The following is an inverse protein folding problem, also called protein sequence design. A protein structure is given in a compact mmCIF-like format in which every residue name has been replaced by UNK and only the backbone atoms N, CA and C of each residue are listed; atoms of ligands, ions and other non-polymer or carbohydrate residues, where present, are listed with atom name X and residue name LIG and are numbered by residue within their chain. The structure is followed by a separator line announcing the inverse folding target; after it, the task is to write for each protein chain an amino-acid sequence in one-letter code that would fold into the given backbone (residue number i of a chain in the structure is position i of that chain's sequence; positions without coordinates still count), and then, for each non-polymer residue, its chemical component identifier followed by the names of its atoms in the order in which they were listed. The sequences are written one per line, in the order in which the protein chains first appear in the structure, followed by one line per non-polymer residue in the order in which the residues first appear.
data_IF_522721172481
#
_entry.id   IF_522721172481
#
_cell.length_a   1.000
_cell.length_b   1.000
_cell.length_c   1.000
_cell.angle_alpha   90.00
_cell.angle_beta   90.00
_cell.angle_gamma   90.00
#
_symmetry.space_group_name_H-M   'P 1'
#
loop_
_entity.id
_entity.type
_entity.pdbx_description
1 polymer ?
#
# COMPACT_ATOMS: atom_id res chain seq x y z
N UNK A 1 2.73 36.51 -47.80
CA UNK A 1 3.30 36.94 -46.96
C UNK A 1 3.02 36.95 -45.35
N UNK A 2 1.48 36.75 -44.88
CA UNK A 2 0.96 36.77 -43.94
C UNK A 2 0.39 35.10 -43.55
N UNK A 3 0.62 34.69 -44.35
CA UNK A 3 0.34 32.81 -44.30
C UNK A 3 1.23 32.43 -43.62
N UNK A 4 2.71 32.25 -44.34
CA UNK A 4 3.78 32.02 -43.73
C UNK A 4 4.30 32.41 -42.12
N UNK A 5 3.69 33.89 -42.17
CA UNK A 5 4.59 34.19 -40.58
C UNK A 5 3.36 33.83 -39.44
N UNK A 6 2.37 32.87 -40.12
CA UNK A 6 1.29 32.38 -39.28
C UNK A 6 1.79 31.10 -38.90
N UNK A 7 2.32 30.37 -39.92
CA UNK A 7 2.41 29.03 -39.68
C UNK A 7 3.70 29.08 -38.86
N UNK A 8 5.01 30.10 -39.46
CA UNK A 8 6.19 29.93 -38.61
C UNK A 8 6.07 30.47 -36.55
N UNK A 9 4.74 31.05 -36.91
CA UNK A 9 4.94 31.54 -35.37
C UNK A 9 3.92 29.82 -34.86
N UNK A 10 3.10 29.31 -35.17
CA UNK A 10 2.70 28.01 -34.51
C UNK A 10 3.59 27.00 -34.44
N UNK A 11 4.55 27.50 -35.38
CA UNK A 11 5.65 26.10 -35.14
C UNK A 11 6.68 26.41 -34.32
N UNK A 12 6.67 27.73 -34.16
CA UNK A 12 8.18 28.08 -32.91
C UNK A 12 7.40 27.92 -31.65
N UNK A 13 6.22 28.41 -31.61
CA UNK A 13 5.18 27.90 -30.19
C UNK A 13 5.39 26.93 -29.88
N UNK A 14 4.77 26.03 -30.74
CA UNK A 14 5.13 24.41 -30.21
C UNK A 14 6.09 23.66 -30.17
N UNK A 15 7.27 23.99 -30.83
CA UNK A 15 8.97 24.32 -30.31
C UNK A 15 9.39 24.65 -28.60
N UNK A 16 8.95 25.62 -28.79
CA UNK A 16 9.49 26.60 -27.61
C UNK A 16 8.55 25.71 -26.32
N UNK A 17 7.05 25.22 -26.29
CA UNK A 17 6.20 24.55 -25.83
C UNK A 17 7.27 23.13 -25.16
N UNK A 18 7.33 22.53 -26.58
CA UNK A 18 8.21 20.96 -26.77
C UNK A 18 9.74 21.13 -25.65
N UNK A 19 10.10 22.47 -25.66
CA UNK A 19 11.56 22.52 -25.09
C UNK A 19 10.71 22.92 -23.42
N UNK A 20 9.92 23.77 -22.99
CA UNK A 20 9.90 24.13 -22.28
C UNK A 20 9.02 22.81 -21.05
N UNK A 21 7.93 21.51 -21.68
CA UNK A 21 7.97 20.28 -21.07
C UNK A 21 9.47 19.58 -20.70
N UNK A 22 10.00 19.37 -21.97
CA UNK A 22 11.51 18.25 -21.85
C UNK A 22 12.24 19.21 -20.62
N UNK A 23 12.54 20.28 -20.42
CA UNK A 23 13.28 20.85 -19.27
C UNK A 23 12.22 20.71 -17.75
N UNK A 24 11.31 20.66 -17.81
CA UNK A 24 10.61 20.47 -16.46
C UNK A 24 10.61 18.91 -16.37
N UNK A 25 10.37 18.13 -17.30
CA UNK A 25 10.11 16.88 -17.48
C UNK A 25 12.36 16.75 -16.88
N UNK A 26 12.77 17.05 -17.65
CA UNK A 26 14.48 16.59 -17.06
C UNK A 26 15.05 17.26 -15.64
N UNK A 27 14.32 18.42 -15.48
CA UNK A 27 14.35 18.96 -14.37
C UNK A 27 13.74 18.36 -13.23
N UNK A 28 12.52 17.41 -13.37
CA UNK A 28 12.23 16.44 -12.53
C UNK A 28 12.70 15.27 -12.30
N UNK A 29 13.30 14.99 -13.39
CA UNK A 29 14.28 13.36 -13.44
C UNK A 29 15.62 13.88 -12.61
N UNK A 30 16.10 15.19 -12.76
CA UNK A 30 17.21 15.36 -11.75
C UNK A 30 16.88 15.68 -10.50
N UNK A 31 16.00 16.47 -10.32
CA UNK A 31 15.43 16.19 -8.75
C UNK A 31 15.45 15.00 -8.01
N UNK A 32 14.73 13.73 -9.07
CA UNK A 32 14.15 12.56 -8.40
C UNK A 32 15.98 11.58 -8.39
N UNK A 33 16.67 11.81 -8.96
CA UNK A 33 18.32 11.03 -9.03
C UNK A 33 18.69 11.85 -7.58
N UNK A 34 18.76 12.86 -7.46
CA UNK A 34 19.37 13.74 -5.95
C UNK A 34 18.34 13.12 -5.10
N UNK A 35 17.04 13.03 -5.11
CA UNK A 35 16.29 12.78 -4.01
C UNK A 35 16.95 10.87 -3.65
N UNK A 36 17.07 10.28 -4.38
CA UNK A 36 16.97 8.72 -4.40
C UNK A 36 18.92 8.82 -4.28
N UNK A 37 20.03 9.74 -4.43
CA UNK A 37 20.74 9.85 -3.57
C UNK A 37 20.77 10.00 -2.06
N UNK A 38 20.44 11.05 -1.54
CA UNK A 38 19.79 11.69 -0.46
C UNK A 38 19.48 10.64 0.43
N UNK A 39 18.37 9.84 0.01
CA UNK A 39 17.64 8.85 0.56
C UNK A 39 18.67 7.79 0.78
N UNK A 40 19.31 7.23 -0.30
CA UNK A 40 20.66 6.20 -0.02
C UNK A 40 21.54 6.74 1.02
N UNK A 41 22.07 7.48 0.89
CA UNK A 41 23.24 8.21 2.10
C UNK A 41 23.22 8.85 3.57
N UNK A 42 22.28 9.74 3.04
CA UNK A 42 21.82 10.85 4.30
C UNK A 42 20.80 9.80 5.21
N UNK A 43 20.88 9.90 6.80
CA UNK A 43 20.67 9.53 7.79
C UNK A 43 18.67 9.79 7.84
N UNK A 44 17.88 8.17 7.59
CA UNK A 44 16.55 8.78 6.85
C UNK A 44 15.54 9.52 8.46
N UNK A 45 15.67 9.11 9.37
CA UNK A 45 15.45 9.74 10.32
C UNK A 45 15.42 11.62 10.29
N UNK A 46 16.47 11.92 9.73
CA UNK A 46 16.77 13.16 9.85
C UNK A 46 16.47 13.71 8.49
N UNK A 47 16.73 13.06 6.92
CA UNK A 47 15.67 14.01 5.94
C UNK A 47 13.70 13.47 6.30
N UNK A 48 13.52 12.40 7.09
CA UNK A 48 12.24 12.94 7.79
C UNK A 48 11.97 13.66 8.73
N UNK A 49 13.03 14.04 8.98
CA UNK A 49 12.68 15.72 10.13
C UNK A 49 12.20 16.41 9.39
N UNK A 50 13.47 16.93 8.58
CA UNK A 50 13.52 17.59 7.38
C UNK A 50 11.88 17.66 6.80
N UNK A 51 11.68 17.15 5.84
CA UNK A 51 10.20 16.69 5.12
C UNK A 51 9.41 17.20 5.94
N UNK A 52 8.87 16.72 7.43
CA UNK A 52 7.79 16.73 8.55
C UNK A 52 8.22 18.79 8.35
N UNK A 53 9.06 18.93 8.96
CA UNK A 53 9.39 20.51 8.71
C UNK A 53 9.04 21.65 7.50
N UNK A 54 9.40 21.10 6.48
CA UNK A 54 8.93 21.77 5.15
C UNK A 54 7.26 21.02 4.74
N UNK A 55 6.91 19.95 5.20
CA UNK A 55 4.82 20.28 5.49
C UNK A 55 4.78 21.60 5.92
N UNK A 56 5.08 21.28 7.59
CA UNK A 56 4.93 22.17 8.53
C UNK A 56 4.42 23.28 8.02
N UNK A 57 5.81 23.74 7.13
CA UNK A 57 5.88 25.29 6.58
C UNK A 57 5.63 25.26 4.73
N UNK A 58 4.28 24.23 4.87
CA UNK A 58 3.66 24.57 3.27
C UNK A 58 4.40 24.46 2.31
N UNK A 59 5.86 23.90 2.12
CA UNK A 59 6.93 23.99 1.12
C UNK A 59 6.75 22.17 0.64
N UNK A 60 6.00 21.41 1.34
CA UNK A 60 5.60 20.18 0.70
C UNK A 60 4.15 20.12 0.19
N UNK A 61 3.57 18.74 -0.29
CA UNK A 61 2.57 17.83 0.05
C UNK A 61 1.64 18.77 -0.64
N UNK A 62 1.24 20.02 -1.15
CA UNK A 62 0.66 20.91 -1.70
C UNK A 62 -0.54 19.97 -1.86
N UNK A 63 -0.17 18.92 -2.68
CA UNK A 63 -1.51 18.09 -3.36
C UNK A 63 -2.73 16.86 -2.66
N UNK A 64 -1.38 16.79 -1.16
CA UNK A 64 -2.60 16.35 -0.46
C UNK A 64 -3.05 16.59 0.80
N UNK A 65 -3.44 17.88 0.64
CA UNK A 65 -3.69 19.56 1.55
C UNK A 65 -5.13 19.39 1.91
N UNK A 66 -5.84 19.45 0.58
CA UNK A 66 -7.38 18.82 0.56
C UNK A 66 -7.61 17.59 0.78
N UNK A 67 -7.13 16.42 1.27
CA UNK A 67 -7.30 15.15 2.03
C UNK A 67 -6.80 15.37 3.46
N UNK A 68 -6.37 16.06 4.10
CA UNK A 68 -6.55 16.51 5.36
C UNK A 68 -8.14 16.87 6.14
N UNK A 69 -8.53 17.58 5.54
CA UNK A 69 -9.91 18.18 5.66
C UNK A 69 -11.09 16.74 6.45
N UNK A 70 -10.62 15.70 5.13
CA UNK A 70 -11.17 14.30 5.08
C UNK A 70 -10.91 13.66 6.11
N UNK A 71 -9.37 13.46 6.26
CA UNK A 71 -8.75 12.81 7.03
C UNK A 71 -9.55 13.10 8.14
N UNK A 72 -9.19 14.01 9.00
CA UNK A 72 -9.87 14.73 9.92
C UNK A 72 -10.51 14.30 10.43
N UNK A 73 -11.71 14.75 9.67
CA UNK A 73 -13.58 14.26 9.87
C UNK A 73 -13.62 13.25 10.04
N UNK A 74 -12.95 11.63 9.47
CA UNK A 74 -13.29 10.31 9.55
C UNK A 74 -12.58 10.00 10.19
N UNK A 75 -11.07 10.93 11.13
CA UNK A 75 -10.48 10.27 12.31
C UNK A 75 -11.35 10.56 13.77
N UNK A 76 -11.90 11.53 13.45
CA UNK A 76 -13.08 12.23 14.48
C UNK A 76 -14.16 11.62 14.55
N UNK A 77 -14.88 11.41 13.42
CA UNK A 77 -15.72 10.29 13.62
C UNK A 77 -16.02 8.65 13.77
N UNK A 78 -14.74 8.40 13.46
CA UNK A 78 -14.66 7.08 13.99
C UNK A 78 -14.03 6.55 15.30
N UNK A 79 -12.95 6.68 15.67
CA UNK A 79 -12.09 6.86 17.20
C UNK A 79 -12.55 7.82 17.81
N UNK A 80 -13.05 9.17 17.65
CA UNK A 80 -13.52 10.11 18.71
C UNK A 80 -11.92 10.79 18.98
N UNK A 81 -10.87 10.72 18.38
CA UNK A 81 -9.56 11.36 18.80
C UNK A 81 -9.54 12.79 18.63
N UNK A 82 -9.49 13.88 19.42
CA UNK A 82 -9.45 15.07 19.58
C UNK A 82 -7.82 15.44 19.00
N UNK A 83 -7.11 14.71 18.29
CA UNK A 83 -5.57 14.75 18.08
C UNK A 83 -6.05 14.56 16.16
N UNK A 84 -5.18 15.54 15.36
CA UNK A 84 -4.96 15.57 13.91
C UNK A 84 -4.42 14.96 13.54
N UNK A 85 -5.21 14.44 12.31
CA UNK A 85 -4.41 12.48 11.44
C UNK A 85 -3.38 14.01 10.14
N UNK A 86 -2.61 13.88 10.20
CA UNK A 86 -1.89 14.94 9.40
C UNK A 86 -1.57 13.54 7.44
N UNK A 87 -2.31 14.10 7.09
CA UNK A 87 -2.36 13.33 5.73
C UNK A 87 -1.34 13.80 4.72
N UNK A 88 -1.30 15.08 4.89
CA UNK A 88 0.23 15.67 4.05
C UNK A 88 1.21 15.08 4.56
N UNK A 89 1.46 15.30 5.47
CA UNK A 89 2.80 14.31 6.42
C UNK A 89 2.94 12.50 5.90
N UNK A 90 1.86 11.86 6.18
CA UNK A 90 1.82 10.50 5.82
C UNK A 90 1.94 10.35 4.60
N UNK A 91 1.21 10.84 3.61
CA UNK A 91 1.85 11.05 2.02
C UNK A 91 3.47 11.07 1.90
N UNK A 92 4.20 12.07 2.37
CA UNK A 92 5.28 12.48 2.21
C UNK A 92 5.96 11.41 2.62
N UNK A 93 6.30 11.10 3.80
CA UNK A 93 6.54 9.89 4.91
C UNK A 93 6.54 8.61 4.01
N UNK A 94 5.27 8.18 3.70
CA UNK A 94 5.21 7.18 2.65
C UNK A 94 6.08 7.16 1.13
N UNK A 95 6.17 8.31 1.10
CA UNK A 95 6.79 8.44 -0.37
C UNK A 95 7.93 8.13 -0.41
N UNK A 96 8.67 9.04 1.01
CA UNK A 96 10.11 8.92 1.20
C UNK A 96 10.86 7.58 1.76
N UNK A 97 9.76 6.62 2.21
CA UNK A 97 10.56 5.50 2.67
C UNK A 97 10.29 4.27 1.35
N UNK A 98 9.63 4.80 0.47
CA UNK A 98 9.10 4.11 -0.88
C UNK A 98 10.34 4.12 -1.62
N UNK A 99 10.98 5.10 -1.75
CA UNK A 99 11.58 5.67 -2.43
C UNK A 99 12.95 5.40 -1.78
N UNK A 100 12.92 5.19 -0.62
CA UNK A 100 14.75 4.98 0.50
C UNK A 100 14.52 2.98 -0.18
N UNK A 101 13.55 2.41 0.40
CA UNK A 101 13.44 1.01 0.11
C UNK A 101 13.74 0.53 -1.18
N UNK A 102 13.26 1.29 -2.28
CA UNK A 102 12.90 0.42 -3.72
C UNK A 102 14.39 1.17 -5.03
N UNK A 103 14.63 2.04 -4.68
CA UNK A 103 15.28 2.89 -5.99
C UNK A 103 16.70 3.79 -4.93
N UNK A 104 16.90 4.42 -3.97
CA UNK A 104 17.38 4.59 -3.23
C UNK A 104 18.10 3.46 -2.17
N UNK A 105 17.65 2.02 -1.99
CA UNK A 105 18.22 1.01 -1.28
C UNK A 105 18.91 1.23 -0.18
N UNK A 106 18.19 2.07 0.67
CA UNK A 106 18.85 2.63 2.16
C UNK A 106 19.51 1.84 2.68
N UNK A 107 20.27 1.24 3.02
CA UNK A 107 20.94 -0.01 3.98
C UNK A 107 20.47 -0.51 5.01
N UNK A 108 20.01 0.93 6.32
CA UNK A 108 19.53 1.10 7.55
C UNK A 108 17.95 0.36 7.42
N UNK A 109 17.35 1.36 6.34
CA UNK A 109 15.72 0.76 6.06
C UNK A 109 15.80 -0.75 5.50
N UNK A 110 16.79 -1.10 4.86
CA UNK A 110 16.60 -2.56 4.23
C UNK A 110 16.58 -3.34 5.51
N UNK A 111 17.66 -3.13 6.31
CA UNK A 111 17.96 -3.63 7.38
C UNK A 111 16.75 -3.69 8.88
N UNK A 112 16.16 -3.10 8.24
CA UNK A 112 14.78 -2.36 9.54
C UNK A 112 13.46 -3.67 9.18
N UNK A 113 13.37 -3.54 7.45
CA UNK A 113 12.71 -4.95 6.43
C UNK A 113 13.43 -6.12 7.15
N UNK A 114 14.21 -6.59 7.05
CA UNK A 114 14.57 -7.76 7.35
C UNK A 114 14.32 -8.06 8.89
N UNK A 115 14.51 -7.23 9.45
CA UNK A 115 14.02 -7.50 11.24
C UNK A 115 12.84 -7.52 11.31
N UNK A 116 11.78 -6.88 10.74
CA UNK A 116 10.28 -7.37 10.58
C UNK A 116 10.51 -8.37 9.73
N UNK A 117 10.65 -8.61 8.88
CA UNK A 117 10.47 -10.01 8.28
C UNK A 117 11.05 -10.85 9.24
N UNK A 118 12.27 -11.11 9.94
CA UNK A 118 12.07 -12.02 10.64
C UNK A 118 11.30 -12.58 12.03
N UNK A 119 10.79 -11.27 12.61
CA UNK A 119 9.86 -11.34 13.26
C UNK A 119 8.26 -11.75 12.91
N UNK A 120 8.13 -12.03 11.41
CA UNK A 120 6.82 -11.91 10.89
C UNK A 120 6.89 -13.87 10.26
N UNK A 121 8.34 -13.91 10.18
CA UNK A 121 8.96 -16.02 9.68
C UNK A 121 8.69 -16.43 10.91
N UNK A 122 8.92 -16.02 12.40
CA UNK A 122 9.09 -16.65 13.74
C UNK A 122 7.12 -16.95 13.34
N UNK A 123 6.13 -16.38 13.34
CA UNK A 123 4.61 -16.86 13.27
C UNK A 123 4.39 -17.57 12.12
N UNK A 124 4.74 -17.54 10.33
CA UNK A 124 4.93 -18.42 9.58
C UNK A 124 5.78 -19.45 8.97
N UNK A 125 6.69 -19.42 9.72
CA UNK A 125 8.12 -20.89 9.21
C UNK A 125 7.27 -22.17 10.16
N UNK A 126 6.69 -21.99 11.27
CA UNK A 126 6.27 -22.96 11.77
C UNK A 126 4.73 -23.47 10.71
N UNK A 127 4.18 -22.37 10.23
CA UNK A 127 2.49 -23.09 9.90
C UNK A 127 3.34 -23.57 8.34
N UNK A 128 4.37 -23.17 7.81
CA UNK A 128 4.74 -23.55 6.87
C UNK A 128 5.46 -25.13 6.67
N UNK A 129 6.13 -25.06 7.92
CA UNK A 129 7.05 -26.22 8.37
C UNK A 129 5.67 -28.08 8.37
N UNK A 130 4.26 -26.78 9.11
CA UNK A 130 3.73 -27.97 9.39
C UNK A 130 2.08 -28.59 7.74
N UNK A 131 2.94 -27.48 7.17
CA UNK A 131 2.25 -27.49 5.74
C UNK A 131 0.54 -27.43 5.97
N UNK A 132 0.34 -25.91 6.91
CA UNK A 132 -0.49 -25.64 6.70
C UNK A 132 -0.73 -24.18 6.08
N UNK A 133 -1.20 -24.17 4.90
CA UNK A 133 -1.81 -23.17 4.28
C UNK A 133 -2.03 -21.65 4.90
N UNK A 134 -1.11 -20.75 4.57
CA UNK A 134 -1.61 -19.19 4.80
C UNK A 134 -1.31 -18.14 4.41
N UNK A 135 -1.85 -17.45 4.42
CA UNK A 135 -2.65 -16.04 3.58
C UNK A 135 -1.66 -14.87 4.73
N UNK A 136 -1.09 -13.79 3.90
CA UNK A 136 -0.71 -12.45 4.34
C UNK A 136 -1.58 -11.28 4.52
N UNK A 137 -2.11 -11.10 5.35
CA UNK A 137 -2.93 -9.57 5.50
C UNK A 137 -2.29 -8.18 5.82
N UNK A 138 -1.67 -7.77 5.32
CA UNK A 138 -1.22 -6.37 5.62
C UNK A 138 -2.20 -5.28 6.08
N UNK A 139 -2.46 -4.58 6.75
CA UNK A 139 -3.45 -3.38 6.72
C UNK A 139 -2.41 -2.05 6.32
N UNK A 140 -3.24 -1.52 5.25
CA UNK A 140 -2.43 -0.04 4.33
C UNK A 140 -2.14 0.99 5.31
N UNK A 141 -0.92 0.75 6.32
CA UNK A 141 -0.03 1.53 7.28
C UNK A 141 1.16 1.96 6.76
N UNK A 142 1.91 3.22 7.20
CA UNK A 142 2.98 3.18 6.49
C UNK A 142 3.37 3.09 4.52
N UNK A 143 3.56 1.93 4.50
CA UNK A 143 3.50 1.99 2.80
C UNK A 143 3.10 0.14 2.66
N UNK A 144 2.29 0.52 1.77
CA UNK A 144 1.75 -0.83 0.99
C UNK A 144 2.96 -1.68 0.54
N UNK A 145 3.91 -1.02 -0.15
CA UNK A 145 5.48 -1.60 -0.84
C UNK A 145 6.37 -1.77 0.44
N UNK A 146 6.99 -1.59 1.60
CA UNK A 146 7.15 -1.83 2.68
C UNK A 146 6.51 -3.34 3.32
N UNK A 147 5.27 -2.99 3.34
CA UNK A 147 4.46 -3.99 3.83
C UNK A 147 4.81 -5.61 3.11
N UNK A 148 4.39 -5.64 2.25
CA UNK A 148 5.23 -6.29 0.48
C UNK A 148 6.07 -6.70 0.72
N UNK A 149 7.17 -6.17 0.70
CA UNK A 149 8.44 -6.60 0.90
C UNK A 149 8.92 -7.02 2.18
N UNK A 150 8.15 -6.63 3.42
CA UNK A 150 8.54 -7.72 4.43
C UNK A 150 7.89 -8.90 4.50
N UNK A 151 6.14 -9.34 3.85
CA UNK A 151 5.48 -10.39 3.18
C UNK A 151 6.29 -11.35 2.61
N UNK A 152 7.26 -10.58 1.41
CA UNK A 152 8.26 -11.95 0.32
C UNK A 152 9.66 -12.23 1.09
N UNK A 153 9.83 -11.43 1.87
CA UNK A 153 11.30 -12.05 2.86
C UNK A 153 11.23 -13.07 3.76
N UNK A 154 9.67 -13.66 4.16
CA UNK A 154 9.40 -14.36 4.81
C UNK A 154 9.30 -15.88 4.07
N UNK A 155 9.47 -17.31 4.95
CA UNK A 155 9.58 -18.07 4.41
C UNK A 155 7.96 -18.45 3.34
N UNK A 156 8.15 -18.99 2.31
CA UNK A 156 9.36 -19.83 0.91
C UNK A 156 10.18 -18.74 0.45
N UNK A 157 10.20 -17.21 1.05
CA UNK A 157 11.15 -16.45 0.10
C UNK A 157 10.50 -15.77 -1.49
N UNK A 158 9.51 -15.68 -1.47
CA UNK A 158 8.34 -15.61 -2.56
C UNK A 158 6.89 -15.28 -2.20
N UNK A 159 6.58 -14.18 -2.72
CA UNK A 159 4.93 -13.74 -2.83
C UNK A 159 4.58 -13.33 -4.21
N UNK A 160 3.28 -13.14 -4.09
CA UNK A 160 2.28 -12.29 -4.38
C UNK A 160 1.38 -11.52 -4.44
N UNK A 161 1.41 -10.63 -4.24
CA UNK A 161 0.02 -9.51 -3.68
C UNK A 161 -1.35 -9.26 -5.21
N UNK A 162 -2.00 -9.85 -4.45
CA UNK A 162 -3.48 -9.49 -4.83
C UNK A 162 -3.98 -8.24 -5.38
N UNK A 163 -3.77 -7.57 -6.62
CA UNK A 163 -4.50 -5.67 -6.57
C UNK A 163 -5.86 -6.08 -7.21
N UNK A 164 -6.86 -5.05 -7.06
CA UNK A 164 -7.67 -4.18 -8.13
C UNK A 164 -7.33 -3.17 -8.84
N UNK A 165 -7.99 -3.44 -9.75
CA UNK A 165 -7.52 -2.50 -11.34
C UNK A 165 -6.61 -1.04 -10.57
N UNK A 166 -6.80 -0.65 -10.09
CA UNK A 166 -6.07 0.70 -10.22
C UNK A 166 -5.03 1.05 -10.04
N UNK A 167 -4.34 -0.03 -9.07
CA UNK A 167 -3.12 -0.22 -8.67
C UNK A 167 -1.68 -0.28 -9.44
N UNK A 168 -1.96 -0.75 -10.84
CA UNK A 168 -1.16 -1.00 -11.99
C UNK A 168 -0.85 0.16 -12.36
N UNK A 169 -1.46 1.52 -12.11
CA UNK A 169 -0.51 2.58 -12.75
C UNK A 169 0.78 3.31 -11.67
N UNK A 170 1.27 2.35 -10.42
CA UNK A 170 2.07 2.68 -10.00
C UNK A 170 3.34 1.81 -10.13
N UNK A 171 3.97 1.95 -11.02
CA UNK A 171 5.33 1.44 -11.67
C UNK A 171 6.19 0.28 -11.14
N UNK A 172 5.62 -0.47 -12.34
CA UNK A 172 6.24 -1.87 -12.01
C UNK A 172 7.55 -2.48 -11.87
N UNK A 173 8.90 -1.05 -12.36
CA UNK A 173 10.01 -1.17 -12.10
C UNK A 173 9.63 -0.73 -11.18
N UNK A 174 9.64 0.22 -9.96
CA UNK A 174 9.86 0.30 -8.50
C UNK A 174 9.61 -0.54 -7.86
N UNK A 175 9.01 -1.77 -8.18
CA UNK A 175 8.47 -2.70 -7.54
C UNK A 175 9.48 -4.03 -7.71
N UNK A 176 9.92 -4.08 -8.68
CA UNK A 176 11.05 -5.10 -8.94
C UNK A 176 12.46 -4.54 -8.51
N UNK A 177 12.68 -3.44 -7.87
CA UNK A 177 14.27 -3.09 -7.51
C UNK A 177 14.43 -3.52 -6.38
N UNK A 178 13.82 -4.13 -5.59
CA UNK A 178 13.89 -4.59 -4.27
C UNK A 178 15.41 -5.66 -4.16
N UNK A 179 15.65 -6.38 -5.52
CA UNK A 179 15.99 -7.91 -4.84
C UNK A 179 15.17 -8.98 -3.99
N UNK A 180 13.94 -8.73 -4.28
CA UNK A 180 12.99 -9.53 -3.63
C UNK A 180 11.84 -10.09 -4.55
N UNK A 181 11.64 -11.47 -4.38
CA UNK A 181 10.79 -11.82 -5.14
C UNK A 181 9.43 -11.64 -5.33
N UNK A 182 8.50 -11.02 -5.54
CA UNK A 182 7.44 -9.91 -5.37
C UNK A 182 6.53 -9.78 -6.68
N UNK A 183 5.81 -10.77 -6.58
CA UNK A 183 4.84 -10.16 -8.11
C UNK A 183 3.52 -9.32 -7.52
N UNK A 184 2.77 -9.59 -8.41
CA UNK A 184 1.59 -8.87 -8.70
C UNK A 184 0.49 -9.52 -9.40
N UNK A 185 -0.08 -9.86 -8.68
CA UNK A 185 -1.48 -10.28 -9.15
C UNK A 185 -3.02 -9.35 -9.44
N UNK A 186 -3.45 -9.28 -10.90
CA UNK A 186 -4.56 -7.77 -10.87
C UNK A 186 -5.28 -8.79 -11.46
N UNK A 187 -6.71 -8.40 -10.68
CA UNK A 187 -8.21 -8.74 -10.46
C UNK A 187 -8.63 -8.26 -11.86
N UNK A 188 -7.99 -7.84 -12.95
CA UNK A 188 -8.70 -6.89 -13.84
C UNK A 188 -8.36 -7.32 -15.12
N UNK A 189 -7.18 -8.34 -15.30
CA UNK A 189 -7.33 -8.75 -16.79
C UNK A 189 -8.31 -9.39 -17.36
N UNK A 190 -8.25 -9.69 -18.41
CA UNK A 190 -9.14 -10.17 -19.34
C UNK A 190 -9.57 -11.68 -18.77
N UNK A 191 -10.57 -11.74 -18.88
CA UNK A 191 -11.63 -12.37 -17.59
C UNK A 191 -10.76 -14.43 -17.50
N UNK A 192 -10.41 -14.95 -18.88
CA UNK A 192 -9.47 -16.28 -18.72
C UNK A 192 -8.14 -16.44 -18.56
N UNK A 193 -7.50 -15.33 -18.60
CA UNK A 193 -5.86 -15.14 -18.28
C UNK A 193 -5.89 -14.73 -16.54
N UNK A 194 -6.90 -14.15 -15.79
CA UNK A 194 -7.06 -13.88 -14.50
C UNK A 194 -7.23 -14.86 -14.00
N UNK A 195 -8.25 -15.62 -14.64
CA UNK A 195 -8.71 -17.20 -13.39
C UNK A 195 -7.33 -17.88 -13.55
N UNK A 196 -7.06 -18.08 -14.75
CA UNK A 196 -5.59 -19.15 -14.18
C UNK A 196 -4.76 -18.51 -13.60
N UNK A 197 -4.53 -17.11 -13.37
CA UNK A 197 -3.18 -16.79 -12.81
C UNK A 197 -3.37 -16.67 -11.49
N UNK A 198 -5.08 -16.43 -10.82
CA UNK A 198 -5.44 -16.49 -9.45
C UNK A 198 -5.29 -17.88 -9.37
N UNK A 199 -6.18 -18.94 -9.82
CA UNK A 199 -6.23 -20.26 -9.52
C UNK A 199 -4.35 -20.88 -9.67
N UNK A 200 -3.64 -20.48 -10.76
CA UNK A 200 -1.69 -21.18 -10.16
C UNK A 200 -1.47 -20.56 -8.53
N UNK A 201 -1.43 -19.35 -8.32
CA UNK A 201 -1.56 -18.34 -7.23
C UNK A 201 -2.20 -19.40 -5.68
N UNK A 202 -3.35 -19.48 -6.01
CA UNK A 202 -4.03 -20.61 -4.82
C UNK A 202 -3.47 -21.58 -4.76
N UNK A 203 -2.78 -22.53 -6.03
CA UNK A 203 -2.45 -23.79 -6.19
C UNK A 203 -0.56 -23.66 -5.18
N UNK A 204 -0.15 -22.76 -5.91
CA UNK A 204 1.23 -22.11 -5.60
C UNK A 204 1.21 -22.10 -3.84
N UNK A 205 0.29 -21.72 -3.37
CA UNK A 205 -0.26 -21.08 -1.81
C UNK A 205 -0.26 -22.45 -0.59
N UNK A 206 -1.31 -23.16 -1.34
CA UNK A 206 -1.35 -24.67 -0.64
C UNK A 206 -0.65 -25.56 -0.86
N UNK A 207 0.42 -25.54 -1.88
CA UNK A 207 1.59 -25.96 -2.20
C UNK A 207 2.69 -25.72 -1.12
N UNK A 208 2.48 -24.27 -0.19
CA UNK A 208 4.11 -24.01 0.20
C UNK A 208 4.70 -23.04 -0.42
N UNK A 209 4.29 -22.95 -1.74
CA UNK A 209 5.61 -22.40 -2.51
C UNK A 209 5.85 -21.13 -2.62
N UNK A 210 4.50 -20.62 -2.57
CA UNK A 210 4.88 -19.02 -2.72
C UNK A 210 3.73 -18.21 -1.58
N UNK A 211 4.14 -17.09 -0.92
CA UNK A 211 3.09 -16.22 -0.25
C UNK A 211 2.15 -15.42 -1.24
N UNK A 212 0.85 -15.57 -0.85
CA UNK A 212 -0.36 -14.72 -0.91
C UNK A 212 -0.47 -13.54 0.07
N UNK A 213 -0.22 -12.64 -0.46
CA UNK A 213 -0.86 -11.29 0.55
C UNK A 213 -2.25 -10.18 -0.21
N UNK A 214 -3.26 -10.06 0.61
CA UNK A 214 -4.05 -9.38 0.43
C UNK A 214 -4.32 -8.19 1.40
N UNK A 215 -4.34 -7.15 0.92
CA UNK A 215 -4.87 -6.00 2.18
C UNK A 215 -6.35 -5.92 2.16
N UNK A 216 -6.61 -6.47 3.36
CA UNK A 216 -8.29 -6.58 3.54
C UNK A 216 -9.01 -5.02 3.95
N UNK A 217 -8.28 -4.29 4.63
CA UNK A 217 -9.09 -2.73 5.43
C UNK A 217 -9.34 -1.96 3.86
N UNK A 218 -9.14 -2.39 2.90
CA UNK A 218 -9.58 -1.07 1.45
C UNK A 218 -10.84 -1.12 1.79
N UNK A 219 -10.91 0.47 1.71
CA UNK A 219 -12.55 1.19 1.45
C UNK A 219 -13.36 0.57 -0.23
N UNK A 220 -14.52 0.16 0.47
CA UNK A 220 -15.23 -0.63 -1.19
C UNK A 220 -15.10 1.07 -2.04
N UNK A 221 -14.97 2.46 -2.09
CA UNK A 221 -14.77 3.11 -2.84
C UNK A 221 -13.20 2.57 -3.79
N UNK A 222 -12.73 2.03 -3.54
CA UNK A 222 -11.66 1.35 -4.35
C UNK A 222 -11.82 -0.01 -5.53
N UNK A 223 -13.36 -0.41 -5.12
CA UNK A 223 -13.72 -1.84 -5.71
C UNK A 223 -14.82 -1.64 -6.28
N UNK A 224 -15.57 -0.21 -6.70
CA UNK A 224 -16.80 0.30 -7.12
C UNK A 224 -16.92 -0.25 -8.94
N UNK A 225 -15.27 -0.01 -9.25
CA UNK A 225 -15.37 0.22 -10.87
C UNK A 225 -15.08 -1.44 -10.93
N UNK A 226 -15.05 -2.15 -9.95
CA UNK A 226 -14.82 -3.78 -10.66
C UNK A 226 -15.96 -4.40 -11.05
N UNK A 227 -16.23 -4.66 -12.05
CA UNK A 227 -17.04 -6.00 -12.75
C UNK A 227 -17.34 -7.22 -11.20
N UNK A 228 -18.55 -7.10 -10.92
CA UNK A 228 -19.10 -8.17 -9.69
C UNK A 228 -18.95 -7.56 -8.57
N UNK A 229 -18.44 -6.52 -8.16
CA UNK A 229 -18.41 -5.59 -6.83
C UNK A 229 -19.58 -5.70 -5.86
N UNK A 230 -20.86 -6.38 -6.41
CA UNK A 230 -22.18 -5.92 -5.53
C UNK A 230 -21.93 -7.56 -4.89
N UNK A 231 -20.91 -8.55 -5.14
CA UNK A 231 -21.39 -9.83 -4.54
C UNK A 231 -20.13 -10.04 -3.73
N UNK A 232 -19.12 -8.97 -3.37
CA UNK A 232 -17.71 -9.11 -2.70
C UNK A 232 -17.60 -8.47 -1.29
N UNK A 233 -18.96 -8.25 -0.85
CA UNK A 233 -18.73 -7.37 0.52
C UNK A 233 -19.06 -8.16 1.41
N UNK A 234 -18.87 -8.46 2.83
CA UNK A 234 -18.54 -8.64 3.91
C UNK A 234 -19.62 -7.58 5.09
N UNK A 235 -20.96 -7.92 5.10
CA UNK A 235 -21.34 -7.25 5.85
C UNK A 235 -20.77 -7.59 7.61
N UNK A 236 -20.61 -6.46 7.78
CA UNK A 236 -19.79 -6.63 9.41
C UNK A 236 -20.39 -5.17 10.24
N UNK A 237 -19.72 -5.16 11.42
CA UNK A 237 -20.26 -3.77 12.34
C UNK A 237 -18.39 -3.19 12.23
N UNK A 238 -18.70 -2.09 12.10
CA UNK A 238 -17.07 -1.64 12.20
C UNK A 238 -17.19 -0.37 13.14
N UNK A 239 -16.36 0.17 14.26
CA UNK A 239 -16.75 1.15 14.94
C UNK A 239 -18.21 1.60 15.73
N UNK A 240 -19.04 0.42 15.81
CA UNK A 240 -20.29 0.69 16.92
C UNK A 240 -21.29 0.88 15.32
N UNK A 241 -21.08 0.69 13.86
CA UNK A 241 -22.03 0.63 12.83
C UNK A 241 -21.71 0.07 11.98
N UNK A 242 -22.88 -0.34 11.58
CA UNK A 242 -22.77 -1.01 10.00
C UNK A 242 -22.19 -1.35 9.36
N UNK A 243 -21.47 -2.13 8.58
CA UNK A 243 -20.33 -1.54 7.59
C UNK A 243 -20.41 -2.71 6.65
N UNK A 244 -19.48 -2.49 5.15
CA UNK A 244 -18.91 -3.41 4.57
C UNK A 244 -17.75 -3.24 4.48
N UNK A 245 -16.83 -4.85 4.63
CA UNK A 245 -15.69 -5.28 4.13
C UNK A 245 -15.14 -5.91 3.06
N UNK A 246 -14.36 -5.22 2.16
CA UNK A 246 -14.15 -6.26 0.80
C UNK A 246 -13.71 -8.27 1.27
N UNK A 247 -14.57 -9.16 1.27
CA UNK A 247 -14.48 -10.43 1.07
C UNK A 247 -13.48 -11.33 0.99
N UNK A 248 -12.13 -10.67 -0.07
CA UNK A 248 -11.58 -11.25 -0.76
C UNK A 248 -10.40 -12.37 -0.02
N UNK A 249 -10.35 -11.80 1.84
CA UNK A 249 -8.99 -12.52 2.37
C UNK A 249 -10.17 -13.70 3.08
N UNK A 250 -11.18 -13.52 3.07
CA UNK A 250 -12.37 -14.40 3.68
C UNK A 250 -12.46 -15.44 2.81
N UNK A 251 -12.88 -15.14 1.51
CA UNK A 251 -13.38 -16.13 -0.01
C UNK A 251 -11.93 -16.99 -0.02
N UNK A 252 -10.85 -15.97 0.02
CA UNK A 252 -9.39 -17.05 -0.30
C UNK A 252 -9.26 -18.17 0.37
N UNK A 253 -9.04 -17.74 1.80
CA UNK A 253 -8.66 -18.65 2.82
C UNK A 253 -9.33 -19.40 3.21
N UNK A 254 -10.61 -19.69 3.06
CA UNK A 254 -11.76 -20.93 2.68
C UNK A 254 -11.17 -21.83 1.81
N UNK A 255 -11.13 -20.81 0.26
CA UNK A 255 -10.79 -21.84 -0.71
C UNK A 255 -9.74 -22.81 -0.12
N UNK A 256 -8.93 -22.54 0.47
CA UNK A 256 -7.40 -23.27 1.10
C UNK A 256 -7.30 -23.89 2.25
N UNK A 257 -8.29 -23.43 3.42
CA UNK A 257 -8.56 -23.17 4.58
C UNK A 257 -6.93 -23.07 5.31
N UNK A 258 -6.91 -21.88 4.92
CA UNK A 258 -5.65 -21.47 4.90
C UNK A 258 -6.01 -20.59 6.30
N UNK A 259 -4.61 -20.63 7.64
CA UNK A 259 -4.46 -19.23 8.34
C UNK A 259 -4.23 -17.80 8.04
N UNK A 260 -5.02 -17.20 8.18
CA UNK A 260 -4.88 -15.66 8.48
C UNK A 260 -3.39 -14.78 8.91
N UNK A 261 -2.54 -14.47 8.60
CA UNK A 261 -1.75 -14.07 9.47
C UNK A 261 -1.69 -12.38 9.64
N UNK A 262 -2.57 -11.58 10.11
CA UNK A 262 -2.73 -10.20 9.85
C UNK A 262 -1.54 -9.32 10.39
N UNK A 263 -1.20 -8.29 9.62
CA UNK A 263 0.02 -7.26 10.48
C UNK A 263 0.12 -5.70 9.96
N UNK A 264 0.58 -4.95 10.93
CA UNK A 264 0.61 -3.86 10.33
C UNK A 264 2.04 -3.49 10.89
N UNK A 265 2.08 -2.16 9.98
CA UNK A 265 3.55 -1.34 10.03
C UNK A 265 3.39 -0.09 10.94
N UNK A 266 4.25 0.51 11.91
CA UNK A 266 4.12 1.48 12.49
C UNK A 266 5.99 2.28 11.73
N UNK A 267 5.91 3.28 11.82
CA UNK A 267 7.24 4.42 12.00
C UNK A 267 7.33 5.27 12.78
N UNK A 268 8.69 5.05 14.19
CA UNK A 268 8.74 5.81 14.78
C UNK A 268 10.49 5.89 14.76
N UNK A 269 11.17 6.87 13.86
CA UNK A 269 12.51 6.72 13.62
C UNK A 269 13.12 5.15 13.57
N UNK A 270 12.05 4.79 13.24
CA UNK A 270 12.59 2.90 12.62
C UNK A 270 11.32 2.21 12.32
N UNK A 271 11.20 1.59 11.34
CA UNK A 271 9.93 0.87 10.67
C UNK A 271 10.21 -0.69 12.01
N UNK A 272 9.13 -0.40 12.53
CA UNK A 272 8.41 -1.78 13.30
C UNK A 272 7.18 -2.25 12.76
N UNK A 273 7.26 -3.58 12.91
CA UNK A 273 5.69 -4.88 12.66
C UNK A 273 4.72 -4.75 13.77
N UNK A 274 3.88 -4.91 13.72
CA UNK A 274 3.15 -5.70 14.91
C UNK A 274 2.30 -6.32 14.38
N UNK A 275 1.86 -8.05 14.64
CA UNK A 275 1.34 -9.01 14.14
C UNK A 275 0.48 -9.63 15.16
N UNK A 276 -0.39 -10.09 14.30
CA UNK A 276 -1.72 -10.71 15.09
C UNK A 276 -1.58 -12.47 15.47
N UNK A 277 -1.78 -12.38 16.16
CA UNK A 277 -2.06 -14.36 16.07
C UNK A 277 -3.09 -14.78 14.83
N UNK A 278 -2.35 -15.83 14.40
CA UNK A 278 -3.10 -16.38 13.05
C UNK A 278 -4.26 -17.15 13.55
N UNK A 279 -5.42 -16.54 12.59
CA UNK A 279 -6.70 -16.56 12.45
C UNK A 279 -7.23 -17.55 11.77
N UNK A 280 -7.75 -18.79 12.34
CA UNK A 280 -7.82 -20.14 10.99
C UNK A 280 -9.54 -18.91 10.17
N UNK A 281 -9.32 -19.68 8.82
CA UNK A 281 -10.60 -19.02 7.44
C UNK A 281 -12.03 -19.18 8.02
N UNK A 282 -12.19 -20.00 9.18
CA UNK A 282 -13.68 -20.18 9.53
C UNK A 282 -13.83 -18.93 10.52
N UNK A 283 -12.48 -18.04 11.12
CA UNK A 283 -12.93 -17.29 11.93
C UNK A 283 -12.26 -15.77 11.43
N UNK A 284 -11.91 -15.78 10.55
CA UNK A 284 -11.27 -14.67 9.72
C UNK A 284 -12.47 -13.44 9.51
N UNK A 285 -13.80 -13.98 8.92
CA UNK A 285 -15.14 -12.50 9.21
C UNK A 285 -14.92 -11.90 10.60
N UNK A 286 -15.18 -13.12 11.32
CA UNK A 286 -15.03 -12.50 13.01
C UNK A 286 -14.14 -11.70 12.94
N UNK A 287 -13.15 -11.77 13.07
CA UNK A 287 -11.53 -11.33 14.00
C UNK A 287 -11.33 -9.94 13.02
N UNK A 288 -11.53 -9.54 11.43
CA UNK A 288 -11.14 -8.86 10.57
C UNK A 288 -11.87 -7.52 11.60
N UNK A 289 -13.26 -7.13 11.67
CA UNK A 289 -13.10 -5.90 12.21
C UNK A 289 -12.51 -5.24 13.29
N UNK A 290 -12.35 -5.98 14.48
CA UNK A 290 -11.61 -6.11 15.35
C UNK A 290 -10.27 -5.70 15.02
N UNK A 291 -9.60 -6.00 14.49
CA UNK A 291 -8.27 -6.16 13.84
C UNK A 291 -8.02 -4.77 13.37
N UNK A 292 -9.05 -4.45 12.20
CA UNK A 292 -9.00 -3.07 11.92
C UNK A 292 -9.31 -1.69 12.80
N UNK A 293 -10.30 -2.13 13.73
CA UNK A 293 -10.57 -0.76 14.61
C UNK A 293 -9.50 -0.97 16.06
N UNK A 294 -8.86 -1.81 16.43
CA UNK A 294 -7.84 -1.65 16.90
C UNK A 294 -6.64 -1.04 16.42
N UNK A 295 -6.52 -1.24 15.36
CA UNK A 295 -5.39 -0.50 14.83
C UNK A 295 -5.54 0.63 14.59
N UNK A 296 -6.66 1.49 13.87
CA UNK A 296 -6.81 2.67 13.33
C UNK A 296 -7.03 3.57 14.91
N UNK A 297 -7.14 2.88 15.70
CA UNK A 297 -7.28 3.71 17.61
C UNK A 297 -6.08 3.49 17.75
N UNK A 298 -4.91 2.63 17.80
CA UNK A 298 -3.48 2.92 18.78
C UNK A 298 -2.95 3.22 17.58
N UNK A 299 -3.01 3.33 16.26
CA UNK A 299 -2.18 3.41 14.94
C UNK A 299 -2.66 4.61 14.16
N UNK A 300 -3.58 5.80 14.57
CA UNK A 300 -4.18 6.97 13.55
C UNK A 300 -3.20 7.14 12.72
N UNK A 301 -2.10 7.58 13.25
CA UNK A 301 -1.51 8.43 12.43
C UNK A 301 -0.50 7.57 10.98
N UNK A 302 -0.29 6.55 11.19
CA UNK A 302 0.07 5.19 10.68
C UNK A 302 -1.02 4.94 9.18
N UNK A 303 -2.44 4.71 9.45
CA UNK A 303 -3.16 4.52 8.32
C UNK A 303 -3.39 5.53 7.10
N UNK A 304 -2.86 4.77 5.51
CA UNK A 304 -3.00 5.69 4.61
C UNK A 304 -4.18 5.83 3.93
N UNK A 305 -5.74 5.40 4.22
CA UNK A 305 -6.54 5.50 3.84
C UNK A 305 -7.41 6.12 4.32
N UNK A 306 -6.84 7.29 5.35
CA UNK A 306 -8.40 8.53 6.29
C UNK A 306 -8.85 9.41 5.08
N UNK A 307 -8.05 9.56 3.58
CA UNK A 307 -8.50 10.51 2.70
C UNK A 307 -10.15 9.92 2.18
N UNK A 308 -10.29 8.49 1.95
CA UNK A 308 -11.25 7.78 1.43
C UNK A 308 -12.74 8.33 2.02
N UNK A 309 -13.68 8.95 0.81
CA UNK A 309 -14.83 9.34 1.37
C UNK A 309 -16.00 8.93 2.08
N UNK A 310 -15.99 7.62 1.71
CA UNK A 310 -17.16 6.42 2.20
C UNK A 310 -16.69 5.31 3.30
N UNK A 311 -14.84 5.27 3.21
CA UNK A 311 -14.24 4.33 3.98
C UNK A 311 -15.05 2.99 4.07
N UNK A 312 -15.31 2.49 5.29
CA UNK A 312 -16.33 1.07 5.03
C UNK A 312 -18.09 0.96 4.93
N UNK A 313 -18.39 2.67 4.73
CA UNK A 313 -20.09 2.76 5.41
C UNK A 313 -20.53 3.40 4.22
N UNK A 314 -20.46 2.58 2.82
CA UNK A 314 -21.42 2.83 1.78
C UNK A 314 -23.10 2.13 2.04
N UNK A 315 -23.61 3.37 1.75
CA UNK A 315 -24.99 2.91 1.65
C UNK A 315 -25.08 2.60 -0.07
N UNK A 316 -26.14 1.26 -0.21
CA UNK A 316 -26.53 0.77 -1.65
C UNK A 316 -27.77 0.50 -1.42
#
# INVERSE_FOLDING_TARGET
MVRFFIIWSVFSFKNSTGWLYNAKRDFSQGRLLLLRKMVRYLPLPALLTVAKGLCALRLLGRPFRLRNAVANENARCLIGQTGRVDAVWVAVRRRLLEEAATWGQNPELLRQIRACASELDAVVAPLHQQNIPYILAPLHTVSDVLAAMVGACVTPGKASVVVSSSAELYNAQTRALGGIDLSYCSIHQQNKTLAGSLMGLITDVAAGQQNMIIFPDISPDYTLQAEGALAAKLPCRLFGRSAKLHNGVVRLSGVIAAQVVFYHLSYDNGLRIHIHPPVSSQNVAHALPGIIESTLREHPQEWLLWHSHSLFFINH
#
